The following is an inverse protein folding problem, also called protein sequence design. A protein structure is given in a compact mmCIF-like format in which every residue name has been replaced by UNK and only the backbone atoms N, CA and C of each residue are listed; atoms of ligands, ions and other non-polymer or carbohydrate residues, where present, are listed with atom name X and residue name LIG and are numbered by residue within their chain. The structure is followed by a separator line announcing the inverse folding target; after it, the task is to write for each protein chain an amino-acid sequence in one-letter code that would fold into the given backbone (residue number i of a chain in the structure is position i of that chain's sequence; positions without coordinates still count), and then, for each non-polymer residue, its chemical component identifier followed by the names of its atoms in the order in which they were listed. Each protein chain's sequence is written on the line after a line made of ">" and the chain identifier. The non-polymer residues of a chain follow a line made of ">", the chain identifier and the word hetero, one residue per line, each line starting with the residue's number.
data_IF_846063450027
#
_entry.id   IF_846063450027
#
_cell.length_a   1.000
_cell.length_b   1.000
_cell.length_c   1.000
_cell.angle_alpha   90.00
_cell.angle_beta   90.00
_cell.angle_gamma   90.00
#
_symmetry.space_group_name_H-M   'P 1'
#
loop_
_entity.id
_entity.type
_entity.pdbx_description
1 polymer ?
#
# COMPACT_ATOMS: atom_id res chain seq x y z
N UNK A 1 20.97 4.91 14.49
CA UNK A 1 20.21 4.97 14.02
C UNK A 1 20.23 5.40 12.32
N UNK A 2 19.84 5.11 11.15
CA UNK A 2 19.98 5.67 10.01
C UNK A 2 18.69 6.82 9.79
N UNK A 3 18.57 7.75 9.72
CA UNK A 3 17.32 8.65 9.56
C UNK A 3 17.81 8.93 8.12
N UNK A 4 16.43 9.40 7.88
CA UNK A 4 16.05 9.58 6.31
C UNK A 4 16.71 11.23 6.11
N UNK A 5 16.36 11.80 7.20
CA UNK A 5 17.66 13.16 6.94
C UNK A 5 18.97 13.24 6.34
N UNK A 6 19.08 12.13 6.41
CA UNK A 6 21.10 12.08 6.60
C UNK A 6 21.43 11.21 5.31
N UNK A 7 20.18 10.65 4.38
CA UNK A 7 20.52 10.26 3.14
C UNK A 7 19.74 10.98 1.86
N UNK A 8 18.68 12.11 2.62
CA UNK A 8 18.40 13.18 1.90
C UNK A 8 19.21 14.70 1.65
N UNK A 9 19.71 14.46 0.14
CA UNK A 9 20.74 15.86 -0.09
C UNK A 9 22.16 14.92 0.36
N UNK A 10 22.38 13.65 0.29
CA UNK A 10 23.54 13.21 0.96
C UNK A 10 24.46 12.73 -0.66
N UNK A 11 25.47 12.28 -0.96
CA UNK A 11 26.57 12.02 -1.56
C UNK A 11 25.91 10.70 -2.40
N UNK A 12 25.38 9.55 -1.36
CA UNK A 12 24.63 8.44 -1.59
C UNK A 12 23.29 8.26 -1.85
N UNK A 13 22.86 9.23 -1.82
CA UNK A 13 21.55 9.33 -2.84
C UNK A 13 21.84 9.97 -3.86
N UNK A 14 22.62 10.97 -4.69
CA UNK A 14 23.02 11.44 -5.96
C UNK A 14 23.44 9.99 -6.81
N UNK A 15 23.85 9.05 -6.01
CA UNK A 15 25.00 7.84 -6.90
C UNK A 15 23.85 6.69 -6.60
N UNK A 16 22.51 6.79 -5.80
CA UNK A 16 21.42 5.73 -5.74
C UNK A 16 20.67 6.43 -6.83
N UNK A 17 20.47 7.61 -7.29
CA UNK A 17 19.84 8.10 -8.35
C UNK A 17 20.08 8.05 -9.84
N UNK A 18 21.61 8.20 -9.53
CA UNK A 18 22.41 8.25 -10.96
C UNK A 18 22.01 6.87 -11.27
N UNK A 19 22.39 5.94 -10.72
CA UNK A 19 22.10 4.26 -11.18
C UNK A 19 20.91 4.22 -11.86
N UNK A 20 20.09 4.52 -10.64
CA UNK A 20 18.74 4.36 -11.43
C UNK A 20 18.41 5.03 -12.63
N UNK A 21 18.65 6.23 -12.91
CA UNK A 21 18.68 6.81 -14.08
C UNK A 21 19.35 6.05 -15.46
N UNK A 22 20.63 5.58 -15.05
CA UNK A 22 21.35 4.82 -15.96
C UNK A 22 20.78 3.52 -16.42
N UNK A 23 20.15 2.24 -15.39
CA UNK A 23 18.85 1.32 -15.26
C UNK A 23 18.21 1.49 -16.04
N UNK A 24 17.00 2.75 -16.28
CA UNK A 24 15.80 2.74 -16.03
C UNK A 24 15.91 4.17 -17.83
N UNK A 25 17.08 4.25 -17.94
CA UNK A 25 17.19 4.99 -19.36
C UNK A 25 16.23 6.48 -18.91
N UNK A 26 16.95 7.07 -18.05
CA UNK A 26 15.68 7.67 -17.53
C UNK A 26 14.28 8.29 -17.57
N UNK A 27 13.36 7.01 -17.18
CA UNK A 27 12.09 6.78 -17.38
C UNK A 27 12.16 7.07 -15.36
N UNK A 28 11.47 8.66 -15.55
CA UNK A 28 11.08 8.97 -14.10
C UNK A 28 9.78 8.30 -13.14
N UNK A 29 9.02 7.95 -14.35
CA UNK A 29 7.99 6.51 -13.21
C UNK A 29 8.64 5.37 -12.65
N UNK A 30 9.53 5.35 -13.17
CA UNK A 30 10.58 3.20 -12.58
C UNK A 30 11.79 4.13 -11.53
N UNK A 31 12.26 5.19 -11.89
CA UNK A 31 12.81 5.84 -11.02
C UNK A 31 11.95 6.09 -9.58
N UNK A 32 10.82 6.99 -9.53
CA UNK A 32 10.26 7.10 -8.50
C UNK A 32 10.31 6.23 -7.49
N UNK A 33 9.21 4.91 -8.36
CA UNK A 33 9.23 4.01 -7.97
C UNK A 33 9.96 2.83 -7.06
N UNK A 34 11.66 2.97 -7.53
CA UNK A 34 12.68 2.34 -6.84
C UNK A 34 13.92 3.43 -6.08
N UNK A 35 13.49 4.54 -6.43
CA UNK A 35 14.02 5.44 -5.35
C UNK A 35 14.02 5.18 -3.82
N UNK A 36 14.82 5.38 -3.16
CA UNK A 36 14.56 5.08 -1.62
C UNK A 36 14.39 6.94 -0.95
N UNK A 37 13.36 6.89 -0.06
CA UNK A 37 12.71 8.06 0.29
C UNK A 37 12.53 8.54 -1.07
N UNK A 38 12.13 8.65 -1.66
CA UNK A 38 11.39 9.01 -3.30
C UNK A 38 9.34 9.20 -2.70
N UNK A 39 9.16 10.40 -2.03
CA UNK A 39 7.60 10.55 -2.13
C UNK A 39 7.33 11.39 -3.82
N UNK A 40 6.19 11.25 -4.14
CA UNK A 40 5.46 12.49 -5.24
C UNK A 40 6.20 13.17 -4.79
N UNK A 41 5.66 14.15 -3.78
CA UNK A 41 5.98 15.26 -3.17
C UNK A 41 7.68 15.91 -3.36
N UNK A 42 8.69 14.87 -3.61
CA UNK A 42 10.10 14.88 -3.70
C UNK A 42 10.52 15.00 -5.34
N UNK A 43 9.38 14.51 -6.16
CA UNK A 43 9.76 14.54 -7.63
C UNK A 43 10.54 15.80 -8.46
N UNK A 44 10.13 17.06 -7.58
CA UNK A 44 11.05 18.32 -8.23
C UNK A 44 12.48 18.16 -8.01
N UNK A 45 12.71 17.36 -6.49
CA UNK A 45 13.80 17.91 -5.81
C UNK A 45 14.82 16.80 -6.76
N UNK A 46 13.92 15.65 -6.75
CA UNK A 46 14.99 14.81 -7.73
C UNK A 46 15.46 14.74 -8.90
N UNK A 47 14.54 15.08 -9.71
CA UNK A 47 14.45 15.77 -10.76
C UNK A 47 15.80 16.99 -11.18
N UNK A 48 15.39 17.88 -10.40
CA UNK A 48 16.33 19.12 -10.13
C UNK A 48 18.25 18.62 -9.97
N UNK A 49 18.40 17.33 -9.26
CA UNK A 49 19.49 16.17 -8.78
C UNK A 49 20.01 16.32 -10.24
N UNK A 50 19.01 15.40 -10.97
CA UNK A 50 19.37 14.57 -11.87
C UNK A 50 19.74 15.57 -13.24
N UNK A 51 18.91 16.77 -13.35
CA UNK A 51 19.37 17.75 -14.55
C UNK A 51 20.84 18.48 -14.33
N UNK A 52 20.71 18.50 -13.01
CA UNK A 52 22.12 19.22 -12.37
C UNK A 52 23.51 17.95 -12.78
N UNK A 53 23.16 16.55 -13.13
CA UNK A 53 24.25 15.69 -13.33
C UNK A 53 24.20 15.82 -14.88
N UNK A 54 22.80 15.88 -15.51
CA UNK A 54 22.88 16.08 -16.98
C UNK A 54 23.79 16.89 -17.39
N UNK A 55 23.43 18.13 -16.71
CA UNK A 55 24.44 19.37 -16.66
C UNK A 55 25.49 19.21 -16.87
N UNK A 56 26.08 18.42 -15.90
CA UNK A 56 27.24 18.12 -15.61
C UNK A 56 28.02 17.11 -16.21
N UNK A 57 27.55 16.77 -17.27
CA UNK A 57 27.76 15.47 -18.57
C UNK A 57 28.24 14.28 -17.73
N UNK A 58 27.62 14.18 -16.56
CA UNK A 58 28.18 12.93 -15.45
C UNK A 58 26.88 11.94 -15.98
N UNK A 59 25.73 12.17 -16.11
CA UNK A 59 25.16 11.15 -16.84
C UNK A 59 24.69 11.44 -18.29
N UNK A 60 24.28 10.55 -19.15
CA UNK A 60 23.72 11.04 -20.86
C UNK A 60 21.92 11.47 -20.50
N UNK A 61 22.34 12.22 -21.64
CA UNK A 61 20.55 12.98 -21.57
C UNK A 61 20.02 11.60 -22.19
N UNK A 62 19.23 10.83 -21.70
CA UNK A 62 17.84 10.06 -22.03
C UNK A 62 16.79 10.95 -22.88
N UNK A 63 16.17 9.88 -23.51
CA UNK A 63 15.23 10.99 -24.69
C UNK A 63 13.84 11.03 -23.25
N UNK A 64 14.02 9.88 -23.03
CA UNK A 64 12.78 9.43 -21.81
C UNK A 64 12.37 11.17 -21.01
N UNK A 65 13.52 11.33 -20.36
CA UNK A 65 13.68 12.23 -19.35
C UNK A 65 13.28 13.43 -20.21
N UNK A 66 14.19 13.72 -21.33
CA UNK A 66 14.23 15.46 -21.90
C UNK A 66 13.17 15.74 -22.58
N UNK A 67 12.32 14.62 -23.19
CA UNK A 67 11.15 14.75 -24.00
C UNK A 67 10.06 14.32 -22.80
N UNK A 68 10.06 14.35 -21.95
CA UNK A 68 8.71 13.94 -21.09
C UNK A 68 7.57 15.13 -20.91
N UNK A 69 6.81 14.48 -21.51
CA UNK A 69 5.20 15.47 -21.64
C UNK A 69 5.21 16.11 -19.87
N UNK A 70 4.41 17.45 -20.46
CA UNK A 70 3.74 18.05 -19.35
C UNK A 70 2.53 17.37 -18.62
N UNK A 71 1.83 16.26 -19.71
CA UNK A 71 0.84 15.68 -19.28
C UNK A 71 1.29 14.41 -18.14
N UNK A 72 2.32 13.48 -18.49
CA UNK A 72 3.17 12.59 -18.20
C UNK A 72 3.44 13.15 -16.70
N UNK A 73 4.08 14.05 -16.24
CA UNK A 73 4.38 14.86 -15.33
C UNK A 73 2.97 15.20 -13.90
N UNK A 74 2.02 15.71 -14.97
CA UNK A 74 0.40 15.85 -14.62
C UNK A 74 -0.10 14.77 -13.79
N UNK A 75 -0.02 13.76 -14.50
CA UNK A 75 -0.94 12.14 -14.27
C UNK A 75 0.15 11.63 -13.05
N UNK A 76 0.92 11.57 -13.16
CA UNK A 76 1.79 11.16 -11.49
C UNK A 76 1.14 11.78 -11.01
N UNK A 77 1.49 12.85 -10.60
CA UNK A 77 0.89 13.67 -9.27
C UNK A 77 -0.79 13.58 -9.23
N UNK A 78 -1.47 13.14 -10.30
CA UNK A 78 -2.86 12.86 -10.22
C UNK A 78 -3.67 11.43 -9.83
N UNK A 79 -2.29 10.45 -10.11
CA UNK A 79 -2.45 9.12 -9.97
C UNK A 79 -2.58 8.82 -8.58
N UNK A 80 -1.66 9.52 -7.52
CA UNK A 80 -1.70 9.05 -6.46
C UNK A 80 -2.66 9.91 -5.32
N UNK A 81 -3.41 11.11 -5.73
CA UNK A 81 -4.58 11.63 -5.31
C UNK A 81 -5.71 10.12 -5.83
N UNK A 82 -5.95 9.23 -7.09
CA UNK A 82 -6.76 8.28 -7.25
C UNK A 82 -6.31 7.32 -6.16
N UNK A 83 -5.25 7.13 -6.18
CA UNK A 83 -5.00 5.85 -4.97
C UNK A 83 -5.44 6.35 -3.64
N UNK A 84 -5.37 7.32 -3.45
CA UNK A 84 -5.85 7.86 -2.26
C UNK A 84 -7.11 7.83 -2.00
N UNK A 85 -8.04 8.63 -3.11
CA UNK A 85 -9.22 8.14 -2.92
C UNK A 85 -9.77 6.58 -3.13
N UNK A 86 -9.48 6.19 -4.06
CA UNK A 86 -9.15 4.95 -3.83
C UNK A 86 -9.32 4.07 -2.61
N UNK A 87 -8.44 4.12 -2.07
CA UNK A 87 -7.95 3.30 -0.79
C UNK A 87 -8.71 4.02 0.56
N UNK A 88 -9.63 5.62 0.22
CA UNK A 88 -10.30 5.91 0.71
C UNK A 88 -11.88 5.05 0.54
N UNK A 89 -12.40 5.38 -0.43
CA UNK A 89 -13.45 4.03 -1.00
C UNK A 89 -13.83 3.35 -0.05
N UNK A 90 -12.50 2.03 -0.83
CA UNK A 90 -11.98 0.81 -0.13
C UNK A 90 -11.85 0.51 1.33
N UNK A 91 -11.75 1.84 2.62
CA UNK A 91 -11.64 1.70 3.76
C UNK A 91 -13.56 2.17 4.26
N UNK A 92 -14.08 2.93 3.38
CA UNK A 92 -15.30 3.02 3.58
C UNK A 92 -15.88 1.93 3.18
N UNK A 93 -16.39 0.96 2.21
CA UNK A 93 -17.06 0.14 1.83
C UNK A 93 -16.71 -0.95 2.79
N UNK A 94 -15.62 -1.19 3.60
CA UNK A 94 -15.11 -2.00 4.31
C UNK A 94 -15.42 -1.71 5.59
N UNK A 95 -16.21 -0.38 5.57
CA UNK A 95 -17.05 0.10 7.17
C UNK A 95 -15.67 -0.30 8.19
N UNK A 96 -14.28 -0.03 7.66
CA UNK A 96 -13.65 0.21 8.89
C UNK A 96 -13.06 1.72 8.88
N UNK A 97 -13.38 2.48 9.68
CA UNK A 97 -13.51 3.84 10.60
C UNK A 97 -11.83 4.04 10.75
N UNK A 98 -11.42 5.25 10.81
CA UNK A 98 -9.85 5.47 11.07
C UNK A 98 -9.75 5.37 12.76
N UNK A 99 -10.81 5.04 14.06
CA UNK A 99 -10.37 4.32 15.03
C UNK A 99 -10.71 2.97 14.98
N UNK A 100 -10.95 1.87 14.12
CA UNK A 100 -10.72 0.74 14.45
C UNK A 100 -9.38 0.58 14.56
N UNK A 101 -8.66 0.38 15.57
CA UNK A 101 -7.40 -0.33 15.86
C UNK A 101 -7.50 -1.37 15.35
N UNK A 102 -6.57 -1.93 14.96
CA UNK A 102 -6.10 -3.36 14.14
C UNK A 102 -6.54 -4.41 15.27
N UNK A 103 -6.22 -4.59 16.55
CA UNK A 103 -6.55 -4.80 17.66
C UNK A 103 -8.37 -5.31 17.94
N UNK A 104 -9.12 -4.06 17.52
CA UNK A 104 -10.35 -4.20 17.44
C UNK A 104 -10.93 -5.21 16.45
N UNK A 105 -10.38 -4.88 15.23
CA UNK A 105 -10.88 -6.35 14.06
C UNK A 105 -10.73 -6.91 14.39
N UNK A 106 -9.28 -7.61 14.94
CA UNK A 106 -9.16 -9.08 15.13
C UNK A 106 -10.46 -9.39 16.58
N UNK A 107 -10.46 -8.89 17.29
CA UNK A 107 -11.52 -9.23 18.54
C UNK A 107 -12.76 -9.81 17.86
N UNK A 108 -13.89 -8.66 17.27
CA UNK A 108 -14.74 -8.85 15.97
C UNK A 108 -14.66 -9.78 15.39
N UNK A 109 -13.99 -10.09 14.91
CA UNK A 109 -13.09 -11.51 13.98
C UNK A 109 -13.65 -12.94 14.66
N UNK A 110 -13.09 -12.70 15.98
CA UNK A 110 -12.69 -14.01 16.84
C UNK A 110 -14.19 -14.03 17.24
N UNK A 111 -14.88 -12.77 18.20
CA UNK A 111 -16.81 -12.99 18.40
C UNK A 111 -17.41 -13.42 17.42
N UNK A 112 -17.40 -13.25 15.97
CA UNK A 112 -18.10 -13.67 15.11
C UNK A 112 -18.03 -14.86 14.54
N UNK A 113 -16.62 -15.67 14.69
CA UNK A 113 -16.12 -16.92 14.58
C UNK A 113 -16.92 -17.81 15.70
N UNK A 114 -16.81 -17.19 16.72
CA UNK A 114 -17.30 -17.77 17.99
C UNK A 114 -19.00 -18.28 17.92
N UNK A 115 -19.97 -16.93 17.10
CA UNK A 115 -20.83 -17.03 17.49
C UNK A 115 -21.19 -18.08 16.47
N UNK A 116 -20.98 -18.26 14.79
CA UNK A 116 -21.16 -19.15 14.18
C UNK A 116 -20.87 -20.52 14.77
N UNK A 117 -19.62 -21.01 15.49
CA UNK A 117 -19.01 -22.57 15.85
C UNK A 117 -20.31 -22.54 17.08
N UNK A 118 -20.98 -21.77 17.46
CA UNK A 118 -22.07 -21.74 18.66
C UNK A 118 -23.53 -22.42 17.77
N UNK A 119 -23.38 -21.30 17.33
CA UNK A 119 -24.62 -21.96 15.78
C UNK A 119 -24.75 -23.45 15.43
N UNK A 120 -23.29 -23.91 14.81
CA UNK A 120 -23.02 -25.12 14.20
C UNK A 120 -23.33 -25.95 15.42
N UNK A 121 -23.01 -25.70 16.35
CA UNK A 121 -22.88 -27.01 17.27
C UNK A 121 -24.42 -27.30 18.21
N UNK A 122 -25.26 -25.84 17.95
CA UNK A 122 -26.42 -25.95 18.45
C UNK A 122 -27.82 -26.78 16.84
N UNK A 123 -27.24 -26.77 16.08
CA UNK A 123 -27.49 -27.27 15.16
C UNK A 123 -27.62 -28.57 14.98
N UNK A 124 -26.19 -29.27 15.87
CA UNK A 124 -25.52 -30.31 15.54
C UNK A 124 -26.29 -31.08 16.91
N UNK A 125 -26.44 -30.45 18.15
CA UNK A 125 -26.70 -30.47 19.35
C UNK A 125 -28.71 -30.88 19.08
N UNK A 126 -29.43 -30.35 18.17
CA UNK A 126 -30.55 -30.48 17.98
C UNK A 126 -30.89 -31.60 16.91
N UNK A 127 -30.24 -31.71 16.60
CA UNK A 127 -29.80 -32.91 15.12
C UNK A 127 -30.02 -34.38 16.20
N UNK A 128 -28.92 -34.15 16.63
CA UNK A 128 -28.54 -35.76 17.56
C UNK A 128 -28.50 -35.79 19.08
N UNK A 129 -29.27 -34.39 20.08
CA UNK A 129 -30.44 -34.38 21.04
C UNK A 129 -31.50 -34.64 21.13
N UNK A 130 -32.10 -34.58 19.81
CA UNK A 130 -34.00 -35.44 20.28
C UNK A 130 -33.75 -36.29 20.71
N UNK A 131 -34.93 -35.90 21.93
CA UNK A 131 -34.45 -37.38 23.20
C UNK A 131 -35.43 -38.38 22.73
N UNK A 132 -34.82 -39.78 23.53
CA UNK A 132 -35.64 -41.06 23.50
C UNK A 132 -37.00 -41.05 23.65
N UNK A 133 -37.49 -41.77 22.52
CA UNK A 133 -39.10 -42.01 22.63
C UNK A 133 -39.70 -41.87 23.93
N UNK A 134 -40.61 -41.55 24.95
CA UNK A 134 -41.32 -41.67 26.05
C UNK A 134 -42.31 -42.53 26.22
N UNK A 135 -41.30 -43.65 26.47
CA UNK A 135 -41.59 -44.79 26.75
C UNK A 135 -43.01 -44.66 27.81
N UNK A 136 -44.36 -44.76 27.39
CA UNK A 136 -45.41 -44.80 27.78
C UNK A 136 -45.73 -46.18 28.27
N UNK A 137 -45.20 -46.16 29.95
CA UNK A 137 -45.32 -47.34 30.40
C UNK A 137 -46.61 -47.10 31.28
N UNK A 138 -48.26 -48.21 30.88
CA UNK A 138 -49.10 -48.13 31.43
C UNK A 138 -49.33 -49.22 31.92
N UNK A 139 -49.87 -49.72 33.11
CA UNK A 139 -50.18 -51.07 33.79
C UNK A 139 -49.51 -51.69 34.65
#
# INVERSE_FOLDING_TARGET
>A
MWSQKKYIGSTKEREDLCRLYIEFDGDMDRIMESALCAETEDEPRIREVLQRLIEAQEIPAYRAFTHESAQKRRNRRGKVEMEREEAETKQKEMGITSEDSLTALIKRKQQSNEQKFNSLISDLEEKYCEEEPKRSGAK
#
